data_IF_097008881768
#
_entry.id   IF_097008881768
#
_cell.length_a   1.000
_cell.length_b   1.000
_cell.length_c   1.000
_cell.angle_alpha   90.00
_cell.angle_beta   90.00
_cell.angle_gamma   90.00
#
_symmetry.space_group_name_H-M   'P 1'
#
loop_
_entity.id
_entity.type
_entity.pdbx_description
1 polymer ?
#
# COMPACT_ATOMS: atom_id res chain seq x y z
N UNK A 1 23.23 28.49 40.27
CA UNK A 1 23.11 28.97 38.87
C UNK A 1 23.25 27.69 38.50
N UNK A 2 22.45 26.63 38.34
CA UNK A 2 22.75 25.56 37.10
C UNK A 2 23.50 26.17 35.53
N UNK A 3 24.74 26.27 35.44
CA UNK A 3 25.63 26.32 34.24
C UNK A 3 24.80 25.81 33.14
N UNK A 4 23.96 26.70 32.23
CA UNK A 4 23.41 25.79 30.91
C UNK A 4 24.36 25.55 30.22
N UNK A 5 24.88 24.48 30.24
CA UNK A 5 25.41 24.02 28.67
C UNK A 5 25.42 24.07 27.31
N UNK A 6 26.40 24.95 26.78
CA UNK A 6 26.09 25.08 25.05
C UNK A 6 26.45 24.13 24.08
N UNK A 7 25.76 23.18 23.65
CA UNK A 7 26.12 22.04 22.64
C UNK A 7 26.15 22.73 21.16
N UNK A 8 27.38 22.14 20.84
CA UNK A 8 27.18 22.43 19.12
C UNK A 8 26.18 21.68 18.76
N UNK A 9 25.77 21.83 17.15
CA UNK A 9 24.65 21.18 16.48
C UNK A 9 25.66 19.71 16.56
N UNK A 10 26.97 19.75 16.07
CA UNK A 10 27.63 18.56 15.96
C UNK A 10 27.51 17.47 17.34
N UNK A 11 27.84 18.12 18.48
CA UNK A 11 27.80 17.27 19.62
C UNK A 11 26.60 16.82 20.07
N UNK A 12 25.70 17.10 19.90
CA UNK A 12 24.35 17.37 20.14
C UNK A 12 23.69 15.46 19.17
N UNK A 13 24.17 15.91 18.09
CA UNK A 13 23.44 14.88 17.17
C UNK A 13 24.67 13.47 17.41
N UNK A 14 25.84 13.83 17.42
CA UNK A 14 26.48 12.63 18.41
C UNK A 14 25.87 12.07 19.47
N UNK A 15 25.56 12.89 20.80
CA UNK A 15 24.85 12.21 21.70
C UNK A 15 23.67 11.85 21.49
N UNK A 16 22.66 12.49 20.03
CA UNK A 16 21.40 11.73 20.09
C UNK A 16 21.80 10.30 19.61
N UNK A 17 22.67 10.13 18.54
CA UNK A 17 22.86 8.48 18.46
C UNK A 17 23.71 8.19 18.93
N UNK A 18 24.45 8.33 19.88
CA UNK A 18 25.29 7.62 21.14
C UNK A 18 23.87 7.03 22.11
N UNK A 19 23.07 7.92 22.34
CA UNK A 19 21.66 7.52 23.00
C UNK A 19 20.89 6.67 22.84
N UNK A 20 20.52 6.54 21.46
CA UNK A 20 19.79 5.77 20.50
C UNK A 20 20.56 4.56 21.03
N UNK A 21 21.89 4.63 20.40
CA UNK A 21 22.34 2.85 20.52
C UNK A 21 22.59 2.25 21.51
N UNK A 22 22.97 3.24 22.46
CA UNK A 22 22.78 2.57 24.31
C UNK A 22 21.65 2.03 24.68
N UNK A 23 20.07 2.86 24.34
CA UNK A 23 18.79 2.10 24.30
C UNK A 23 17.89 1.58 23.73
N UNK A 24 18.77 0.99 22.25
CA UNK A 24 18.43 0.18 21.31
C UNK A 24 19.73 -0.62 20.46
N UNK A 25 20.43 -1.26 21.29
CA UNK A 25 21.65 -1.91 20.67
C UNK A 25 21.33 -3.13 19.77
N UNK A 26 20.11 -3.41 19.53
CA UNK A 26 19.99 -4.71 18.63
C UNK A 26 18.51 -4.13 17.65
N UNK A 27 18.48 -4.88 16.87
CA UNK A 27 17.47 -4.89 16.19
C UNK A 27 15.94 -5.25 16.65
N UNK A 28 15.18 -4.07 16.07
CA UNK A 28 13.84 -4.33 17.01
C UNK A 28 12.39 -4.63 15.73
N UNK A 29 12.10 -5.38 16.20
CA UNK A 29 10.68 -5.46 15.41
C UNK A 29 9.70 -4.88 15.61
N UNK A 30 9.11 -3.97 14.37
CA UNK A 30 8.55 -2.72 14.53
C UNK A 30 7.31 -3.61 13.70
N UNK A 31 5.93 -3.00 13.65
CA UNK A 31 4.58 -3.10 12.69
C UNK A 31 3.57 -1.82 12.36
N UNK A 32 2.89 -1.75 11.69
CA UNK A 32 2.76 -0.97 11.04
C UNK A 32 1.90 -0.83 9.65
N UNK A 33 0.70 -0.29 9.32
CA UNK A 33 0.86 0.42 7.78
C UNK A 33 1.75 0.81 6.90
N UNK A 34 2.00 0.23 5.84
CA UNK A 34 2.61 1.10 4.71
C UNK A 34 1.89 2.17 4.64
N UNK A 35 2.69 3.44 4.65
CA UNK A 35 2.34 4.93 4.23
C UNK A 35 3.23 5.69 3.40
N UNK A 36 2.92 5.95 2.36
CA UNK A 36 3.87 6.88 1.25
C UNK A 36 4.95 6.26 1.03
N UNK A 37 4.92 5.24 0.46
CA UNK A 37 5.61 4.25 -0.48
C UNK A 37 6.56 4.77 -1.77
N UNK A 38 7.90 5.06 -1.54
CA UNK A 38 8.50 5.39 -2.91
C UNK A 38 9.29 5.03 -3.48
N UNK A 39 9.62 3.85 -4.20
CA UNK A 39 10.51 3.60 -5.04
C UNK A 39 11.76 4.93 -5.44
N UNK A 40 12.99 5.09 -5.34
CA UNK A 40 13.87 6.06 -5.56
C UNK A 40 15.05 5.18 -6.75
N UNK A 41 15.47 5.99 -7.44
CA UNK A 41 15.82 6.18 -8.81
C UNK A 41 17.13 5.28 -8.54
N UNK A 42 18.22 5.49 -7.41
CA UNK A 42 19.03 4.84 -6.94
C UNK A 42 18.50 3.41 -6.37
N UNK A 43 17.19 3.07 -6.16
CA UNK A 43 16.99 1.53 -5.78
C UNK A 43 16.74 1.44 -4.33
N UNK A 44 16.50 2.65 -3.34
CA UNK A 44 16.65 2.73 -2.25
C UNK A 44 14.51 2.34 -2.13
N UNK A 45 13.83 2.00 -1.31
CA UNK A 45 12.33 2.18 -1.01
C UNK A 45 13.02 3.17 0.18
N UNK A 46 11.49 4.06 0.50
CA UNK A 46 11.37 4.80 1.41
C UNK A 46 10.23 5.02 1.38
N UNK A 47 9.22 4.65 3.01
CA UNK A 47 8.08 4.62 3.05
C UNK A 47 8.20 5.16 4.92
N UNK A 48 6.96 5.24 5.30
CA UNK A 48 6.91 5.14 6.83
C UNK A 48 5.81 4.26 7.34
N UNK A 49 5.95 3.91 8.47
CA UNK A 49 4.44 2.96 9.19
C UNK A 49 4.61 3.38 10.01
N UNK A 50 2.49 3.57 10.02
CA UNK A 50 2.18 4.32 10.71
C UNK A 50 1.09 3.53 11.13
N UNK A 51 0.07 4.31 12.41
CA UNK A 51 -0.26 3.40 13.25
C UNK A 51 -1.69 4.84 13.88
N UNK A 52 -2.82 4.37 14.55
CA UNK A 52 -3.54 5.28 15.06
C UNK A 52 -2.83 5.73 16.77
N UNK A 53 -2.82 6.82 17.18
CA UNK A 53 -2.12 7.05 18.15
C UNK A 53 -3.06 6.36 19.56
N UNK A 54 -2.43 6.05 20.56
CA UNK A 54 -3.08 5.58 21.83
C UNK A 54 -4.21 6.31 22.10
N UNK A 55 -4.69 7.45 22.12
CA UNK A 55 -5.62 8.27 22.17
C UNK A 55 -6.79 8.45 20.71
N UNK A 56 -6.20 7.57 19.42
CA UNK A 56 -7.31 7.45 18.47
C UNK A 56 -7.54 9.11 17.70
N UNK A 57 -6.72 10.34 18.58
CA UNK A 57 -6.66 11.60 18.05
C UNK A 57 -5.85 12.10 16.74
N UNK A 58 -4.72 10.93 16.47
CA UNK A 58 -3.69 11.18 15.73
C UNK A 58 -3.23 10.07 15.15
N UNK A 59 -1.81 10.14 14.48
CA UNK A 59 -1.24 9.37 13.71
C UNK A 59 0.02 8.85 14.45
N UNK A 60 0.29 7.99 15.06
CA UNK A 60 2.06 7.62 15.34
C UNK A 60 2.47 7.20 13.96
N UNK A 61 3.71 7.25 13.63
CA UNK A 61 4.40 7.45 12.37
C UNK A 61 5.76 7.38 12.89
N UNK A 62 6.42 6.13 12.06
CA UNK A 62 7.85 6.02 11.89
C UNK A 62 8.79 5.70 10.63
N UNK A 63 9.68 6.70 10.23
CA UNK A 63 9.89 6.48 8.55
C UNK A 63 11.05 5.73 8.65
N UNK A 64 10.79 4.47 7.83
CA UNK A 64 11.78 3.49 6.82
C UNK A 64 12.08 3.67 5.81
N UNK A 65 13.85 3.02 5.52
CA UNK A 65 14.56 3.07 4.58
C UNK A 65 15.08 1.44 4.02
N UNK A 66 14.34 0.58 3.53
CA UNK A 66 14.65 -0.42 2.55
C UNK A 66 15.82 0.27 1.82
N UNK A 67 17.83 -0.06 2.13
CA UNK A 67 18.60 0.02 1.35
C UNK A 67 18.92 -0.66 0.41
N UNK A 68 19.10 -0.18 -0.83
CA UNK A 68 19.41 -1.51 -2.16
C UNK A 68 20.05 -2.43 -1.73
N UNK A 69 20.67 -2.76 -1.05
CA UNK A 69 21.98 -3.90 -0.54
C UNK A 69 21.10 -4.93 -0.13
N UNK A 70 19.24 -4.44 0.70
CA UNK A 70 19.03 -5.56 1.21
C UNK A 70 17.59 -5.75 0.71
N UNK A 71 17.60 -4.70 -0.38
CA UNK A 71 15.98 -4.85 -1.00
C UNK A 71 15.56 -6.43 -1.52
N UNK A 72 16.58 -6.96 -2.18
CA UNK A 72 16.51 -8.32 -3.33
C UNK A 72 16.03 -9.16 -2.14
N UNK A 73 16.86 -9.21 -0.57
CA UNK A 73 16.92 -10.40 0.48
C UNK A 73 15.45 -10.12 0.87
N UNK A 74 14.89 -9.05 1.16
CA UNK A 74 13.54 -8.60 1.19
C UNK A 74 12.61 -9.23 0.25
N UNK A 75 13.03 -8.92 -0.70
CA UNK A 75 12.03 -9.50 -2.20
C UNK A 75 11.70 -10.88 -1.80
N UNK A 76 12.51 -11.24 -1.54
CA UNK A 76 13.07 -12.39 -2.37
C UNK A 76 12.09 -13.63 -0.65
N UNK A 77 11.75 -13.12 0.34
CA UNK A 77 11.38 -13.58 1.38
C UNK A 77 9.50 -13.32 0.96
N UNK A 78 9.49 -12.11 0.57
CA UNK A 78 8.15 -12.24 0.22
C UNK A 78 7.40 -12.80 -1.16
N UNK A 79 8.33 -13.00 -1.63
CA UNK A 79 8.05 -14.24 -2.82
C UNK A 79 7.83 -15.33 -2.86
N UNK A 80 8.94 -16.07 -1.39
CA UNK A 80 8.57 -17.27 -1.52
C UNK A 80 7.61 -17.73 -0.65
N UNK A 81 7.05 -16.43 0.50
CA UNK A 81 5.79 -16.77 0.99
C UNK A 81 4.63 -16.05 0.49
N UNK A 82 4.35 -16.17 -1.09
CA UNK A 82 3.39 -15.87 -1.66
C UNK A 82 2.91 -14.26 -1.26
N UNK A 83 3.64 -13.73 -0.26
CA UNK A 83 2.71 -12.54 0.36
C UNK A 83 2.97 -11.36 -0.40
N UNK A 84 3.34 -11.24 -1.83
CA UNK A 84 3.22 -10.45 -2.42
C UNK A 84 3.91 -8.97 -2.63
N UNK A 85 4.51 -8.30 -3.28
CA UNK A 85 5.28 -7.25 -3.14
C UNK A 85 5.11 -6.11 -1.76
N UNK A 86 5.46 -4.95 -1.62
CA UNK A 86 5.30 -3.78 -0.92
C UNK A 86 4.45 -3.25 -1.72
N UNK A 87 3.00 -3.13 -0.68
CA UNK A 87 2.31 -1.47 -1.39
C UNK A 87 1.37 -1.07 -0.35
N UNK A 88 1.44 0.11 -0.83
CA UNK A 88 0.63 0.70 0.33
C UNK A 88 -0.35 0.46 0.55
N UNK A 89 -0.42 0.62 2.05
CA UNK A 89 -1.92 0.42 2.77
C UNK A 89 -1.73 -1.07 3.34
N UNK A 90 -0.40 -1.88 3.10
CA UNK A 90 -0.48 -2.91 3.51
C UNK A 90 0.01 -3.21 5.28
N UNK A 91 -0.44 -3.82 6.04
CA UNK A 91 0.40 -4.01 7.56
C UNK A 91 1.41 -5.15 7.34
N UNK A 92 2.62 -4.86 7.76
CA UNK A 92 3.58 -5.36 7.59
C UNK A 92 4.32 -5.47 9.22
N UNK A 93 5.21 -6.87 9.18
CA UNK A 93 5.78 -6.78 10.61
C UNK A 93 7.41 -6.61 10.15
N UNK A 94 8.29 -5.79 10.24
CA UNK A 94 9.56 -5.17 10.09
C UNK A 94 10.52 -5.56 11.33
N UNK A 95 11.68 -6.06 10.54
CA UNK A 95 13.06 -5.80 11.32
C UNK A 95 14.12 -4.62 11.00
N UNK A 96 14.54 -4.27 11.84
CA UNK A 96 15.98 -2.95 11.74
C UNK A 96 16.33 -2.24 12.95
N UNK A 97 17.03 -1.46 12.48
CA UNK A 97 17.64 -0.72 13.46
C UNK A 97 17.60 0.56 13.44
N UNK A 98 17.26 1.05 14.84
CA UNK A 98 17.18 2.40 14.85
C UNK A 98 18.23 3.55 14.75
N UNK A 99 18.08 4.24 13.66
CA UNK A 99 19.19 5.28 13.41
C UNK A 99 18.88 6.77 13.25
N UNK A 100 19.67 7.37 13.50
CA UNK A 100 19.69 8.91 13.41
C UNK A 100 20.03 9.57 12.38
N UNK A 101 19.37 10.28 11.20
CA UNK A 101 20.09 10.66 10.16
C UNK A 101 20.21 12.21 10.51
N UNK A 102 21.83 12.57 11.27
CA UNK A 102 22.09 13.99 11.18
C UNK A 102 21.92 14.75 10.37
N UNK A 103 22.21 14.56 8.94
CA UNK A 103 22.14 15.71 8.15
C UNK A 103 20.41 16.06 7.75
N UNK A 104 19.72 15.63 8.52
CA UNK A 104 18.12 16.17 8.46
C UNK A 104 17.14 16.09 9.68
N UNK A 105 18.27 15.74 10.71
CA UNK A 105 17.73 15.65 12.46
C UNK A 105 16.66 14.80 12.40
N UNK A 106 16.92 13.49 11.60
CA UNK A 106 15.49 12.65 11.42
C UNK A 106 15.66 11.12 11.65
N UNK A 107 14.56 10.81 13.01
CA UNK A 107 15.29 9.32 13.08
C UNK A 107 13.99 8.63 12.27
N UNK A 108 14.73 7.01 11.84
CA UNK A 108 14.35 6.10 11.06
C UNK A 108 15.11 4.88 11.07
N UNK A 109 14.18 4.08 10.93
CA UNK A 109 14.78 2.78 10.83
C UNK A 109 14.96 1.97 9.75
N UNK A 110 16.48 1.65 9.94
CA UNK A 110 17.24 0.75 8.49
C UNK A 110 16.24 -0.64 8.08
N UNK A 111 15.64 -0.72 7.72
CA UNK A 111 14.92 -2.16 7.53
C UNK A 111 16.00 -3.15 7.22
N UNK A 112 16.08 -4.59 7.66
CA UNK A 112 16.57 -4.91 7.46
C UNK A 112 16.52 -6.65 7.10
N UNK A 113 15.23 -6.86 7.86
CA UNK A 113 13.99 -8.10 7.26
C UNK A 113 12.79 -7.58 7.44
N UNK A 114 11.93 -8.87 7.06
CA UNK A 114 10.37 -8.63 6.94
C UNK A 114 9.71 -9.98 7.37
N UNK A 115 8.84 -10.05 8.06
CA UNK A 115 8.25 -11.19 8.58
C UNK A 115 6.50 -11.67 7.04
N UNK A 116 6.76 -12.14 6.70
CA UNK A 116 5.77 -12.05 5.37
C UNK A 116 4.27 -13.31 5.85
N UNK A 117 4.85 -13.45 7.15
CA UNK A 117 3.85 -14.70 7.51
C UNK A 117 2.89 -13.80 8.68
N UNK A 118 3.24 -12.59 8.92
CA UNK A 118 2.30 -11.53 9.78
C UNK A 118 1.56 -10.84 8.28
N UNK A 119 2.19 -10.25 7.05
CA UNK A 119 1.83 -9.52 6.12
C UNK A 119 0.46 -10.41 5.65
N UNK A 120 0.77 -11.60 5.27
CA UNK A 120 -0.07 -12.84 5.15
C UNK A 120 -1.61 -13.19 5.81
N UNK A 121 -1.21 -13.33 7.48
CA UNK A 121 -2.12 -13.47 8.37
C UNK A 121 -2.95 -12.48 8.69
N UNK A 122 -2.80 -10.71 8.43
CA UNK A 122 -3.22 -9.48 8.10
C UNK A 122 -3.94 -9.95 6.98
N UNK A 123 -3.39 -9.75 5.63
CA UNK A 123 -4.45 -10.00 4.66
C UNK A 123 -5.61 -11.11 4.38
N UNK A 124 -5.13 -12.16 5.22
CA UNK A 124 -6.55 -13.18 5.33
C UNK A 124 -7.48 -12.85 6.30
N UNK A 125 -7.42 -12.22 7.14
CA UNK A 125 -8.11 -12.14 8.13
C UNK A 125 -8.74 -10.33 7.81
N UNK A 126 -8.34 -9.28 7.18
CA UNK A 126 -8.90 -7.86 6.71
C UNK A 126 -9.87 -8.99 4.99
N UNK A 127 -9.96 -9.83 4.41
CA UNK A 127 -10.36 -10.64 3.46
C UNK A 127 -11.62 -11.40 4.22
N UNK A 128 -11.54 -11.89 5.04
CA UNK A 128 -12.47 -12.74 5.95
C UNK A 128 -13.92 -11.37 6.46
N UNK A 129 -13.05 -10.14 6.80
CA UNK A 129 -13.83 -9.22 7.81
C UNK A 129 -14.59 -8.91 6.89
N UNK A 130 -14.11 -8.53 4.94
CA UNK A 130 -14.56 -8.27 4.06
C UNK A 130 -15.93 -9.27 3.72
N UNK A 131 -15.29 -10.53 3.28
CA UNK A 131 -16.49 -11.21 3.12
C UNK A 131 -17.95 -11.67 3.91
N UNK A 132 -17.12 -11.57 5.13
CA UNK A 132 -18.56 -11.50 6.12
C UNK A 132 -19.32 -10.21 6.54
N UNK A 133 -18.47 -8.98 5.94
CA UNK A 133 -19.66 -7.69 5.82
C UNK A 133 -20.52 -7.93 4.46
N UNK A 134 -19.94 -8.14 3.55
CA UNK A 134 -21.00 -8.43 2.14
C UNK A 134 -22.00 -9.88 2.19
N UNK A 135 -21.18 -10.73 2.79
CA UNK A 135 -22.53 -12.00 3.40
C UNK A 135 -23.74 -11.57 4.56
N UNK A 136 -23.37 -10.73 5.44
CA UNK A 136 -24.36 -9.86 6.01
C UNK A 136 -25.57 -9.00 5.47
N UNK A 137 -24.72 -8.22 4.14
CA UNK A 137 -25.26 -7.23 3.71
C UNK A 137 -25.91 -7.74 2.56
N UNK A 138 -25.88 -9.12 2.55
CA UNK A 138 -26.79 -9.63 1.35
C UNK A 138 -26.08 -9.51 -0.25
N UNK A 139 -24.92 -8.96 -0.15
CA UNK A 139 -23.96 -8.70 -1.73
C UNK A 139 -23.91 -9.49 -2.19
N UNK A 140 -23.27 -10.78 -1.60
CA UNK A 140 -22.48 -12.04 -2.18
C UNK A 140 -23.27 -12.57 -3.61
N UNK A 141 -25.14 -12.87 -3.36
CA UNK A 141 -25.79 -13.27 -4.15
C UNK A 141 -26.66 -12.33 -4.92
N UNK A 142 -26.32 -11.48 -4.77
CA UNK A 142 -26.75 -10.11 -5.84
C UNK A 142 -26.38 -10.02 -6.97
N UNK A 143 -25.65 -9.66 -7.41
CA UNK A 143 -24.33 -10.18 -8.87
C UNK A 143 -25.06 -11.35 -9.38
N UNK A 144 -24.56 -12.87 -8.73
CA UNK A 144 -25.53 -13.79 -9.37
C UNK A 144 -26.67 -13.85 -9.61
N UNK A 145 -27.31 -12.98 -8.85
CA UNK A 145 -29.09 -13.15 -9.22
C UNK A 145 -29.49 -12.23 -10.76
N UNK A 146 -28.77 -11.80 -10.74
CA UNK A 146 -29.04 -10.61 -12.11
C UNK A 146 -28.99 -11.69 -13.62
N UNK A 147 -29.70 -11.33 -14.65
CA UNK A 147 -29.99 -11.44 -15.51
C UNK A 147 -29.17 -11.36 -16.47
N UNK A 148 -28.39 -11.71 -17.30
CA UNK A 148 -27.13 -11.27 -18.14
C UNK A 148 -28.57 -11.66 -19.65
N UNK A 149 -28.45 -10.68 -20.74
CA UNK A 149 -29.46 -10.71 -21.95
C UNK A 149 -28.74 -12.11 -22.55
N UNK A 150 -29.41 -13.19 -23.26
CA UNK A 150 -28.57 -14.24 -24.23
C UNK A 150 -27.89 -13.30 -24.97
N UNK A 151 -27.93 -11.98 -25.53
CA UNK A 151 -27.30 -11.29 -26.53
C UNK A 151 -27.04 -10.15 -25.99
N UNK A 152 -25.43 -10.01 -25.28
CA UNK A 152 -24.99 -8.56 -24.75
C UNK A 152 -24.45 -7.78 -25.45
N UNK A 153 -25.57 -7.38 -26.26
CA UNK A 153 -24.78 -6.17 -27.90
C UNK A 153 -24.26 -4.93 -26.85
N UNK A 154 -24.78 -4.34 -25.72
CA UNK A 154 -24.69 -2.81 -25.07
C UNK A 154 -23.40 -3.15 -24.11
N UNK A 155 -22.56 -3.49 -23.77
CA UNK A 155 -21.66 -3.55 -23.15
C UNK A 155 -20.98 -1.48 -22.36
N UNK A 156 -21.58 -1.80 -21.10
CA UNK A 156 -20.60 -0.65 -20.13
C UNK A 156 -18.94 -1.15 -20.23
N UNK A 157 -18.34 -0.63 -20.21
CA UNK A 157 -16.72 -0.45 -19.47
C UNK A 157 -16.53 0.63 -19.30
N UNK A 158 -15.77 0.21 -17.71
CA UNK A 158 -15.11 1.18 -16.82
C UNK A 158 -13.63 0.66 -16.69
N UNK A 159 -12.17 1.53 -16.97
CA UNK A 159 -11.08 1.50 -17.42
C UNK A 159 -10.59 2.95 -17.66
N UNK A 160 -9.03 2.82 -17.39
CA UNK A 160 -8.13 4.04 -18.00
C UNK A 160 -8.70 4.38 -19.74
N UNK A 161 -8.90 5.34 -20.18
CA UNK A 161 -9.21 5.52 -21.23
C UNK A 161 -7.94 5.16 -21.86
N UNK A 162 -7.33 4.82 -23.30
CA UNK A 162 -6.66 4.45 -24.03
C UNK A 162 -5.37 3.56 -23.02
N UNK A 163 -5.64 2.92 -22.17
CA UNK A 163 -5.20 1.75 -21.36
C UNK A 163 -4.99 0.70 -22.39
N UNK A 164 -3.58 -0.26 -22.08
CA UNK A 164 -3.69 -1.31 -22.42
C UNK A 164 -4.67 -2.19 -22.60
N UNK A 165 -5.18 -2.50 -21.48
CA UNK A 165 -6.61 -2.93 -21.30
C UNK A 165 -7.74 -2.57 -21.85
N UNK A 166 -8.19 -1.18 -22.14
CA UNK A 166 -9.36 -0.69 -23.27
C UNK A 166 -8.71 -1.35 -24.73
N UNK A 167 -7.48 -1.01 -25.13
CA UNK A 167 -7.54 -1.34 -26.31
C UNK A 167 -7.29 -2.96 -26.72
N UNK A 168 -7.02 -3.75 -26.03
CA UNK A 168 -7.06 -5.20 -25.77
C UNK A 168 -8.75 -5.16 -25.83
N UNK A 169 -9.36 -4.76 -25.32
CA UNK A 169 -10.76 -5.14 -25.36
C UNK A 169 -12.00 -4.97 -26.45
N UNK A 170 -11.00 -3.60 -26.46
CA UNK A 170 -12.04 -2.76 -28.14
C UNK A 170 -11.82 -3.45 -29.32
N UNK A 171 -10.40 -3.92 -29.49
CA UNK A 171 -10.30 -4.76 -30.86
C UNK A 171 -10.21 -5.92 -30.89
N UNK A 172 -10.62 -7.08 -29.78
CA UNK A 172 -11.16 -7.87 -29.67
C UNK A 172 -12.96 -7.86 -29.88
N UNK A 173 -13.35 -6.91 -29.46
CA UNK A 173 -14.94 -6.69 -29.51
C UNK A 173 -15.09 -6.43 -31.53
N UNK A 174 -14.05 -5.67 -31.57
CA UNK A 174 -14.19 -5.09 -32.89
C UNK A 174 -13.77 -6.25 -34.55
N UNK A 175 -13.11 -7.15 -33.75
CA UNK A 175 -12.71 -8.47 -34.57
C UNK A 175 -13.67 -9.03 -34.36
N UNK A 176 -14.81 -9.22 -33.68
CA UNK A 176 -16.03 -10.16 -33.56
C UNK A 176 -17.09 -10.22 -34.32
N UNK A 177 -16.88 -9.34 -35.41
CA UNK A 177 -18.00 -9.00 -36.51
C UNK A 177 -19.10 -8.75 -35.98
N UNK A 178 -19.44 -8.69 -34.43
CA UNK A 178 -20.84 -8.46 -34.38
C UNK A 178 -21.33 -6.83 -33.80
N UNK A 179 -22.11 -6.42 -33.88
CA UNK A 179 -22.50 -4.86 -33.50
C UNK A 179 -22.37 -4.38 -32.08
N UNK A 180 -21.87 -4.80 -31.91
CA UNK A 180 -21.35 -4.43 -30.39
C UNK A 180 -21.46 -2.90 -29.82
N UNK A 181 -22.01 -2.57 -28.85
CA UNK A 181 -22.23 -1.31 -28.61
C UNK A 181 -21.32 -1.17 -27.33
N UNK A 182 -20.19 -0.23 -27.06
CA UNK A 182 -19.40 0.34 -25.98
C UNK A 182 -19.60 1.59 -25.39
N UNK A 183 -19.86 1.59 -23.99
CA UNK A 183 -20.13 2.97 -23.55
C UNK A 183 -19.14 2.52 -22.68
N UNK A 184 -17.88 3.67 -22.38
CA UNK A 184 -16.83 3.86 -21.97
C UNK A 184 -17.17 4.99 -20.60
N UNK A 185 -16.93 4.53 -19.47
CA UNK A 185 -16.65 5.51 -18.29
C UNK A 185 -15.31 5.52 -17.97
N UNK A 186 -14.63 6.22 -18.16
CA UNK A 186 -13.00 7.02 -17.78
C UNK A 186 -13.08 6.16 -16.06
N UNK A 187 -12.03 5.89 -15.41
CA UNK A 187 -11.82 5.56 -14.37
C UNK A 187 -10.38 4.74 -13.85
N UNK A 188 -9.54 5.48 -12.98
CA UNK A 188 -8.26 5.01 -12.65
C UNK A 188 -9.02 3.11 -12.15
N UNK A 189 -7.99 2.17 -12.42
CA UNK A 189 -8.71 0.89 -11.53
C UNK A 189 -7.21 0.27 -10.59
N UNK A 190 -6.54 1.22 -10.24
CA UNK A 190 -5.12 0.67 -9.57
C UNK A 190 -5.23 2.42 -8.25
N UNK A 191 -5.24 2.40 -7.46
CA UNK A 191 -4.63 3.40 -6.21
C UNK A 191 -5.39 3.94 -5.48
N UNK A 192 -5.00 4.46 -4.51
CA UNK A 192 -6.08 5.04 -3.58
C UNK A 192 -7.49 5.76 -3.97
N UNK A 193 -7.65 6.55 -5.19
CA UNK A 193 -8.38 6.96 -5.82
C UNK A 193 -9.45 5.85 -6.59
N UNK A 194 -8.90 4.99 -6.92
CA UNK A 194 -9.81 3.30 -7.41
C UNK A 194 -11.17 3.76 -6.76
N UNK A 195 -11.55 3.11 -5.85
CA UNK A 195 -12.66 2.68 -4.98
C UNK A 195 -13.64 4.07 -5.67
N UNK A 196 -13.60 5.55 -5.61
CA UNK A 196 -14.38 6.57 -5.69
C UNK A 196 -14.55 6.32 -6.83
N UNK A 197 -13.10 6.46 -7.74
CA UNK A 197 -13.71 6.52 -9.10
C UNK A 197 -14.30 5.37 -10.33
N UNK A 198 -14.32 4.14 -9.50
CA UNK A 198 -15.12 3.23 -9.77
C UNK A 198 -16.28 3.04 -10.07
N UNK A 199 -17.00 3.06 -8.57
CA UNK A 199 -18.10 3.84 -7.85
C UNK A 199 -18.76 4.72 -8.73
N UNK A 200 -18.36 6.18 -9.36
CA UNK A 200 -18.77 7.04 -9.98
C UNK A 200 -18.60 6.89 -11.13
N UNK A 201 -18.09 5.96 -12.47
CA UNK A 201 -17.70 5.64 -13.36
C UNK A 201 -18.83 4.19 -13.58
N UNK A 202 -19.32 3.51 -12.37
CA UNK A 202 -20.44 2.53 -12.40
C UNK A 202 -22.02 3.33 -12.55
N UNK A 203 -21.72 4.11 -11.84
CA UNK A 203 -23.17 4.95 -11.47
C UNK A 203 -23.48 5.52 -13.01
N UNK A 204 -22.42 6.40 -13.45
CA UNK A 204 -22.72 6.93 -14.47
C UNK A 204 -23.02 6.20 -16.28
N UNK A 205 -22.63 4.90 -16.30
CA UNK A 205 -23.25 3.66 -16.92
C UNK A 205 -24.57 3.51 -17.00
N UNK A 206 -24.82 3.45 -15.41
CA UNK A 206 -26.39 2.19 -15.09
C UNK A 206 -27.42 3.83 -15.24
N UNK A 207 -27.21 4.92 -15.23
CA UNK A 207 -27.72 6.35 -15.08
C UNK A 207 -27.84 6.32 -17.02
N UNK A 208 -27.09 5.98 -17.91
CA UNK A 208 -26.77 6.20 -19.39
C UNK A 208 -27.67 5.00 -20.25
#
# INVERSE_FOLDING_TARGET
>A
MTETHTWSVGDLCEAIRDTFTAVFPEEIWLEGEISGLKFHSSGHVYFDLIEPDANGNGIDKMSIVLWRGRRQAVESVLNRADAGPLTEGIKVRIKGELSFYAPQGRVQIQMTAIDPHHTLGQLSVDRERVLQSLHKAGLLETNPSLQVPTVPLHIGLVTSDGSAAYNDFVNEISSSQYPFRISLAHSSVQGTEAELGLVKAIQQLVDA
#
